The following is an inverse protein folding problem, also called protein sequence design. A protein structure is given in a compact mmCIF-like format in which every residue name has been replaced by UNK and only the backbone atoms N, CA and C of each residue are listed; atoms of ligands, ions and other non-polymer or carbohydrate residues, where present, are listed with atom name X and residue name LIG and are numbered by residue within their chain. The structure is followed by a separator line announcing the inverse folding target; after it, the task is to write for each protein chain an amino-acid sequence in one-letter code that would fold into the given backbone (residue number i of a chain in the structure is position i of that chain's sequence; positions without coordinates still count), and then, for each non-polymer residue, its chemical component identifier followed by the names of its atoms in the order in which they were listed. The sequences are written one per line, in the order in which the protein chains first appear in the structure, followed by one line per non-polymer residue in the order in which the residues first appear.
data_IF_077545399596
#
_entry.id   IF_077545399596
#
_cell.length_a   1.000
_cell.length_b   1.000
_cell.length_c   1.000
_cell.angle_alpha   90.00
_cell.angle_beta   90.00
_cell.angle_gamma   90.00
#
_symmetry.space_group_name_H-M   'P 1'
#
loop_
_entity.id
_entity.type
_entity.pdbx_description
1 polymer ?
#
# COMPACT_ATOMS: atom_id res chain seq x y z
N UNK A 1 14.13 68.74 22.44
CA UNK A 1 14.18 67.67 22.54
C UNK A 1 12.48 66.98 21.79
N UNK A 2 12.53 66.28 21.21
CA UNK A 2 11.61 65.07 20.82
C UNK A 2 12.16 63.91 20.34
N UNK A 3 11.58 62.87 21.54
CA UNK A 3 11.86 61.45 21.63
C UNK A 3 11.45 60.89 20.57
N UNK A 4 11.99 60.03 19.78
CA UNK A 4 11.80 59.27 18.62
C UNK A 4 11.32 57.54 19.60
N UNK A 5 10.22 56.82 19.56
CA UNK A 5 9.93 55.74 19.49
C UNK A 5 10.87 54.96 18.81
N UNK A 6 11.38 53.88 19.22
CA UNK A 6 11.80 52.96 18.03
C UNK A 6 10.41 52.02 18.32
N UNK A 7 10.21 51.91 17.24
CA UNK A 7 8.87 50.67 17.00
C UNK A 7 10.18 49.39 16.64
N UNK A 8 9.79 48.21 17.89
CA UNK A 8 10.30 46.89 17.64
C UNK A 8 9.50 46.13 16.70
N UNK A 9 10.10 45.58 15.19
CA UNK A 9 9.37 44.92 14.64
C UNK A 9 9.67 43.26 14.78
N UNK A 10 8.29 43.23 15.83
CA UNK A 10 8.61 41.50 16.02
C UNK A 10 8.28 40.78 14.70
N UNK A 11 9.04 40.42 13.91
CA UNK A 11 9.33 39.46 13.04
C UNK A 11 8.80 37.88 13.43
N UNK A 12 7.48 37.62 13.19
CA UNK A 12 6.89 36.20 13.29
C UNK A 12 7.11 35.42 12.06
N UNK A 13 8.37 34.45 12.47
CA UNK A 13 8.94 33.59 11.71
C UNK A 13 8.15 32.67 11.18
N UNK A 14 6.72 33.05 10.49
CA UNK A 14 5.98 31.96 9.47
C UNK A 14 6.67 31.03 9.11
N UNK A 15 7.47 29.90 9.47
CA UNK A 15 8.16 28.38 9.17
C UNK A 15 6.58 27.81 8.37
N UNK A 16 6.61 28.15 7.02
CA UNK A 16 5.78 27.56 5.99
C UNK A 16 6.69 26.54 5.60
N UNK A 17 6.25 25.15 6.68
CA UNK A 17 7.14 23.99 5.82
C UNK A 17 6.41 23.61 4.57
N UNK A 18 6.46 24.32 3.32
CA UNK A 18 6.69 23.52 2.18
C UNK A 18 6.84 21.59 2.43
N UNK A 19 5.97 21.01 2.27
CA UNK A 19 6.32 19.81 2.19
C UNK A 19 6.68 19.04 0.84
N UNK A 20 7.89 18.83 0.77
CA UNK A 20 8.40 17.50 0.54
C UNK A 20 8.45 17.97 -1.59
N UNK A 21 9.32 18.23 -1.66
CA UNK A 21 10.02 18.32 -3.49
C UNK A 21 11.15 17.98 -3.69
N UNK A 22 12.12 17.49 -2.53
CA UNK A 22 13.16 17.61 -2.07
C UNK A 22 13.58 16.27 -2.21
N UNK A 23 14.87 15.57 -2.62
CA UNK A 23 15.20 14.41 -2.59
C UNK A 23 15.44 14.35 -0.85
N UNK A 24 15.74 12.48 -0.66
CA UNK A 24 15.44 12.10 0.78
C UNK A 24 16.77 12.45 1.64
N UNK A 25 16.59 13.77 2.51
CA UNK A 25 17.86 14.18 3.92
C UNK A 25 18.64 12.94 4.02
N UNK A 26 20.19 12.56 3.66
CA UNK A 26 20.87 12.23 5.05
C UNK A 26 20.05 11.03 6.02
N UNK A 27 19.72 11.73 6.77
CA UNK A 27 18.96 11.16 7.69
C UNK A 27 17.48 10.11 7.46
N UNK A 28 16.73 10.94 6.66
CA UNK A 28 15.58 9.61 5.84
C UNK A 28 16.40 8.83 5.68
N UNK A 29 17.17 8.96 4.59
CA UNK A 29 17.95 7.35 4.04
C UNK A 29 18.82 6.64 5.13
N UNK A 30 19.37 7.46 6.35
CA UNK A 30 20.02 6.43 7.38
C UNK A 30 18.66 5.95 8.21
N UNK A 31 17.10 6.61 7.79
CA UNK A 31 16.05 5.64 8.95
C UNK A 31 15.81 4.38 7.91
N UNK A 32 15.63 4.55 6.24
CA UNK A 32 15.61 3.46 5.26
C UNK A 32 16.11 2.51 5.72
N UNK A 33 17.67 2.77 5.88
CA UNK A 33 18.66 1.68 6.33
C UNK A 33 18.53 0.82 7.85
N UNK A 34 17.72 1.91 8.18
CA UNK A 34 18.02 1.48 9.82
C UNK A 34 16.61 0.22 9.70
N UNK A 35 15.51 0.74 9.59
CA UNK A 35 14.11 0.00 9.12
C UNK A 35 13.85 -1.29 8.27
N UNK A 36 15.23 -1.18 7.38
CA UNK A 36 15.20 -2.35 6.27
C UNK A 36 14.77 -3.69 6.22
N UNK A 37 13.60 -3.95 5.89
CA UNK A 37 12.94 -4.91 5.73
C UNK A 37 13.81 -6.75 5.42
N UNK A 38 13.41 -7.30 6.22
CA UNK A 38 14.07 -8.95 5.95
C UNK A 38 12.91 -9.38 5.12
N UNK A 39 13.37 -10.46 4.43
CA UNK A 39 12.32 -11.33 3.51
C UNK A 39 12.90 -12.83 3.53
N UNK A 40 11.42 -13.34 4.43
CA UNK A 40 11.50 -15.14 4.40
C UNK A 40 10.88 -15.66 3.26
N UNK A 41 11.29 -16.13 2.24
CA UNK A 41 10.88 -16.41 1.08
C UNK A 41 10.05 -17.84 1.52
N UNK A 42 9.24 -18.33 0.97
CA UNK A 42 8.76 -19.91 0.79
C UNK A 42 10.26 -20.97 0.72
N UNK A 43 9.92 -22.15 1.60
CA UNK A 43 10.82 -22.87 1.70
C UNK A 43 11.24 -23.25 0.06
N UNK A 44 10.24 -23.81 -0.92
CA UNK A 44 10.02 -24.29 -2.12
C UNK A 44 10.55 -23.23 -3.14
N UNK A 45 10.51 -22.12 -2.71
CA UNK A 45 10.41 -20.99 -3.65
C UNK A 45 11.59 -20.79 -5.10
N UNK A 46 11.08 -20.66 -6.01
CA UNK A 46 12.37 -20.84 -7.05
C UNK A 46 12.83 -19.61 -8.00
N UNK A 47 11.22 -18.66 -7.92
CA UNK A 47 11.37 -17.41 -8.35
C UNK A 47 11.63 -16.32 -7.57
N UNK A 48 12.58 -15.69 -7.38
CA UNK A 48 13.19 -14.53 -6.62
C UNK A 48 13.55 -13.04 -7.46
N UNK A 49 13.32 -12.28 -6.24
CA UNK A 49 13.47 -10.82 -6.92
C UNK A 49 14.68 -10.38 -8.09
N UNK A 50 14.77 -9.47 -8.71
CA UNK A 50 15.70 -9.13 -9.24
C UNK A 50 15.85 -7.77 -9.46
N UNK A 51 16.83 -6.93 -10.06
CA UNK A 51 16.64 -5.66 -10.34
C UNK A 51 15.84 -5.28 -11.83
N UNK A 52 15.56 -3.91 -12.05
CA UNK A 52 14.76 -3.82 -13.15
C UNK A 52 15.79 -4.07 -14.11
N UNK A 53 17.27 -3.40 -14.49
CA UNK A 53 18.23 -3.90 -15.33
C UNK A 53 18.43 -5.21 -15.79
N UNK A 54 18.64 -5.90 -14.61
CA UNK A 54 18.72 -8.01 -14.91
C UNK A 54 17.34 -8.12 -15.73
N UNK A 55 16.28 -7.81 -15.41
CA UNK A 55 14.83 -7.85 -15.95
C UNK A 55 14.81 -7.65 -17.27
N UNK A 56 14.93 -6.17 -17.85
CA UNK A 56 15.13 -5.50 -19.27
C UNK A 56 16.34 -6.42 -19.73
N UNK A 57 17.09 -6.14 -19.11
CA UNK A 57 18.76 -7.40 -20.38
C UNK A 57 18.04 -8.25 -20.53
N UNK A 58 16.58 -9.27 -19.87
CA UNK A 58 16.49 -10.40 -20.76
C UNK A 58 15.56 -10.50 -21.82
N UNK A 59 15.25 -11.46 -22.47
CA UNK A 59 14.54 -11.40 -23.90
C UNK A 59 13.43 -11.06 -24.20
N UNK A 60 13.01 -9.56 -23.53
CA UNK A 60 11.82 -9.04 -23.30
C UNK A 60 11.86 -8.08 -24.15
N UNK A 61 10.56 -7.54 -24.93
CA UNK A 61 10.10 -7.11 -25.85
C UNK A 61 8.65 -5.74 -25.53
N UNK A 62 8.78 -4.79 -25.92
CA UNK A 62 7.54 -4.20 -25.55
C UNK A 62 6.32 -4.48 -27.13
N UNK A 63 5.30 -4.93 -26.64
CA UNK A 63 3.99 -5.25 -27.49
C UNK A 63 2.82 -4.60 -27.02
N UNK A 64 1.85 -4.07 -28.07
CA UNK A 64 0.51 -3.44 -27.89
C UNK A 64 -0.20 -4.72 -28.23
N UNK A 65 -1.58 -4.94 -27.89
CA UNK A 65 -2.48 -5.36 -28.33
C UNK A 65 -2.68 -6.30 -29.96
N UNK A 66 -1.88 -5.43 -30.56
CA UNK A 66 -1.69 -5.55 -32.17
C UNK A 66 -0.25 -6.62 -32.28
N UNK A 67 0.61 -6.80 -31.52
CA UNK A 67 2.05 -7.63 -31.48
C UNK A 67 2.93 -6.30 -30.92
N UNK A 68 4.41 -6.85 -31.70
CA UNK A 68 5.44 -6.00 -31.10
C UNK A 68 5.11 -4.65 -31.37
N UNK A 69 5.34 -3.54 -30.54
CA UNK A 69 5.56 -2.37 -30.78
C UNK A 69 6.14 -1.98 -31.88
N UNK A 70 6.01 -0.96 -32.80
CA UNK A 70 6.86 -0.63 -34.00
C UNK A 70 7.81 0.42 -33.46
N UNK A 71 8.74 0.77 -33.70
CA UNK A 71 10.01 2.01 -33.20
C UNK A 71 10.03 1.74 -31.53
N UNK A 72 9.61 0.12 -30.84
CA UNK A 72 9.96 0.31 -29.93
C UNK A 72 11.29 0.37 -29.49
N UNK A 73 12.20 0.66 -28.49
CA UNK A 73 13.82 0.69 -28.21
C UNK A 73 14.42 -0.68 -28.21
N UNK A 74 15.32 -1.61 -28.49
CA UNK A 74 15.34 -2.69 -28.37
C UNK A 74 17.33 -2.69 -28.37
N UNK A 75 17.93 -2.95 -27.51
CA UNK A 75 17.10 -3.43 -26.45
C UNK A 75 16.68 -2.41 -25.08
N UNK A 76 15.47 -2.93 -24.57
CA UNK A 76 14.84 -2.33 -23.49
C UNK A 76 16.17 -2.05 -22.22
N UNK A 77 16.02 -0.60 -22.03
CA UNK A 77 16.96 -0.20 -20.88
C UNK A 77 15.85 0.23 -19.33
N UNK A 78 16.62 0.50 -18.19
CA UNK A 78 16.09 1.77 -17.32
C UNK A 78 15.93 2.99 -17.92
N UNK A 79 16.61 3.25 -19.10
CA UNK A 79 16.85 4.74 -19.62
C UNK A 79 16.15 4.97 -21.12
N UNK A 80 15.41 4.06 -21.41
CA UNK A 80 14.56 4.27 -22.85
C UNK A 80 13.39 3.71 -22.54
N UNK A 81 12.99 2.89 -21.25
CA UNK A 81 11.50 2.48 -21.49
C UNK A 81 10.36 3.08 -21.42
N UNK A 82 10.73 4.41 -20.67
CA UNK A 82 9.41 5.78 -20.87
C UNK A 82 9.67 6.19 -22.15
N UNK A 83 10.71 6.16 -23.27
CA UNK A 83 10.72 6.77 -24.62
C UNK A 83 9.52 6.57 -25.28
N UNK A 84 8.75 5.70 -25.24
CA UNK A 84 7.18 5.19 -25.77
C UNK A 84 5.95 6.39 -26.25
N UNK A 85 5.23 6.02 -26.79
CA UNK A 85 4.48 7.28 -26.96
C UNK A 85 3.73 7.07 -25.47
N UNK A 86 2.88 8.26 -24.99
CA UNK A 86 2.31 8.05 -23.45
C UNK A 86 3.13 7.30 -22.64
N UNK A 87 3.76 7.39 -22.64
CA UNK A 87 5.25 6.77 -21.80
C UNK A 87 4.84 5.46 -21.73
N UNK A 88 4.58 4.65 -22.95
CA UNK A 88 4.07 3.20 -22.99
C UNK A 88 2.62 2.71 -22.18
N UNK A 89 1.22 4.00 -21.91
CA UNK A 89 0.42 3.25 -22.11
C UNK A 89 -0.51 2.28 -22.69
N UNK A 90 -0.75 1.34 -22.87
CA UNK A 90 -1.42 0.28 -22.96
C UNK A 90 -0.60 -1.09 -23.98
N UNK A 91 0.61 -0.88 -23.14
CA UNK A 91 1.73 -1.43 -23.94
C UNK A 91 2.38 -2.47 -23.02
N UNK A 92 2.51 -3.50 -23.08
CA UNK A 92 2.86 -4.95 -22.42
C UNK A 92 4.96 -5.05 -22.69
N UNK A 93 5.78 -5.09 -21.29
CA UNK A 93 6.98 -6.15 -21.50
C UNK A 93 6.78 -7.47 -21.72
N UNK A 94 6.94 -7.89 -23.09
CA UNK A 94 6.64 -9.35 -23.07
C UNK A 94 7.42 -9.94 -23.74
N UNK A 95 7.47 -11.31 -23.03
CA UNK A 95 8.45 -12.53 -23.45
C UNK A 95 7.56 -13.79 -23.44
N UNK A 96 8.30 -14.76 -24.26
CA UNK A 96 8.45 -16.33 -24.16
C UNK A 96 8.56 -16.48 -22.99
N UNK A 97 7.30 -16.82 -22.58
CA UNK A 97 7.16 -17.64 -21.10
C UNK A 97 8.08 -18.98 -20.51
N UNK A 98 7.11 -19.70 -21.75
CA UNK A 98 7.88 -20.90 -21.55
C UNK A 98 8.87 -21.60 -22.37
N UNK A 99 9.89 -20.75 -22.91
CA UNK A 99 11.40 -20.60 -22.92
C UNK A 99 12.12 -19.92 -21.81
N UNK A 100 11.80 -19.34 -21.29
CA UNK A 100 12.33 -18.17 -20.36
C UNK A 100 12.18 -18.66 -18.53
N UNK A 101 10.44 -19.73 -18.62
CA UNK A 101 10.37 -19.86 -16.93
C UNK A 101 11.36 -20.69 -16.44
N UNK A 102 12.50 -21.20 -16.64
CA UNK A 102 13.46 -21.80 -16.03
C UNK A 102 14.92 -21.01 -16.19
N UNK A 103 14.84 -19.66 -17.58
CA UNK A 103 16.06 -18.86 -17.02
C UNK A 103 15.49 -17.62 -16.45
N UNK A 104 15.99 -16.03 -17.00
CA UNK A 104 15.90 -15.19 -16.44
C UNK A 104 14.53 -14.87 -15.53
N UNK A 105 13.26 -16.17 -16.15
CA UNK A 105 12.15 -15.62 -15.13
C UNK A 105 12.43 -16.25 -13.55
N UNK A 106 13.47 -16.97 -13.40
CA UNK A 106 13.92 -17.13 -11.73
C UNK A 106 14.11 -16.17 -11.28
N UNK A 107 14.55 -14.99 -11.89
CA UNK A 107 15.05 -13.65 -11.22
C UNK A 107 17.06 -14.09 -10.56
N UNK A 108 16.76 -13.37 -9.33
CA UNK A 108 18.21 -13.26 -8.96
C UNK A 108 18.05 -13.89 -7.41
N UNK A 109 18.72 -15.19 -7.33
CA UNK A 109 18.56 -15.49 -6.02
C UNK A 109 19.51 -14.61 -5.28
N UNK A 110 18.99 -14.31 -3.76
CA UNK A 110 19.80 -13.21 -2.93
C UNK A 110 20.70 -14.43 -2.61
N UNK A 111 20.92 -15.74 -2.25
CA UNK A 111 22.14 -16.30 -2.08
C UNK A 111 23.43 -15.72 -2.68
N UNK A 112 23.39 -15.57 -3.76
CA UNK A 112 24.36 -15.90 -5.04
C UNK A 112 24.42 -14.81 -5.99
N UNK A 113 23.40 -13.95 -5.57
CA UNK A 113 22.68 -12.69 -6.55
C UNK A 113 22.97 -11.74 -5.54
N UNK A 114 22.57 -10.36 -6.24
CA UNK A 114 22.29 -9.53 -5.98
C UNK A 114 21.40 -8.66 -6.47
N UNK A 115 19.80 -8.69 -6.06
CA UNK A 115 18.66 -7.96 -6.37
C UNK A 115 18.82 -6.78 -5.67
N UNK A 116 17.61 -5.79 -6.09
CA UNK A 116 17.38 -4.67 -5.10
C UNK A 116 16.04 -4.65 -4.51
N UNK A 117 15.80 -3.98 -3.41
CA UNK A 117 14.89 -3.12 -2.85
C UNK A 117 14.85 -2.04 -3.24
N UNK A 118 14.16 -1.70 -3.41
CA UNK A 118 13.73 0.11 -4.16
C UNK A 118 12.54 1.11 -3.09
N UNK A 119 13.45 1.55 -2.31
CA UNK A 119 12.62 2.14 -1.56
C UNK A 119 12.25 3.76 -1.88
N UNK A 120 10.76 3.86 -1.79
CA UNK A 120 10.28 4.91 -1.52
C UNK A 120 10.23 6.14 -0.30
N UNK A 121 10.92 6.76 -0.32
CA UNK A 121 11.32 7.73 1.70
C UNK A 121 10.04 8.90 1.32
N UNK A 122 9.17 9.44 2.09
CA UNK A 122 8.05 10.34 2.00
C UNK A 122 7.64 10.65 3.47
N UNK A 123 8.49 11.97 3.65
CA UNK A 123 8.60 12.27 4.76
C UNK A 123 7.06 13.01 5.03
N UNK A 124 6.62 13.71 6.24
CA UNK A 124 5.05 14.51 6.24
C UNK A 124 5.19 15.37 7.57
N UNK A 125 3.81 15.27 7.52
CA UNK A 125 3.87 16.49 9.09
C UNK A 125 3.85 15.42 10.06
N UNK A 126 3.75 15.97 11.41
CA UNK A 126 4.07 15.53 12.34
C UNK A 126 4.77 14.29 12.60
N UNK A 127 5.92 14.58 12.00
CA UNK A 127 7.21 13.49 12.29
C UNK A 127 7.14 12.01 11.81
N UNK A 128 5.78 12.22 10.70
CA UNK A 128 6.24 11.07 10.20
C UNK A 128 6.80 10.50 9.18
N UNK A 129 7.34 9.84 9.03
CA UNK A 129 8.03 9.16 7.34
C UNK A 129 7.72 7.79 6.78
N UNK A 130 6.78 8.42 6.11
CA UNK A 130 6.41 6.57 5.33
C UNK A 130 8.01 5.88 4.68
N UNK A 131 8.32 4.40 4.69
CA UNK A 131 9.18 3.79 3.87
C UNK A 131 8.74 2.71 2.93
N UNK A 132 8.51 2.87 1.67
CA UNK A 132 7.65 1.90 0.97
C UNK A 132 8.95 1.28 0.47
N UNK A 133 9.19 0.32 0.62
CA UNK A 133 10.16 -1.05 0.20
C UNK A 133 9.22 -1.92 -0.55
N UNK A 134 9.67 -1.65 -2.17
CA UNK A 134 9.39 -2.39 -3.08
C UNK A 134 10.26 -3.56 -3.67
N UNK A 135 9.83 -4.68 -3.70
CA UNK A 135 10.86 -5.22 -4.71
C UNK A 135 10.15 -5.84 -5.77
N UNK A 136 10.96 -6.07 -7.08
CA UNK A 136 10.42 -6.46 -8.44
C UNK A 136 11.03 -8.33 -8.32
N UNK A 137 9.93 -9.30 -8.72
CA UNK A 137 10.15 -10.25 -9.38
C UNK A 137 9.90 -10.43 -10.88
N UNK A 138 10.86 -10.93 -11.57
CA UNK A 138 10.81 -11.38 -13.25
C UNK A 138 9.36 -11.93 -14.00
N UNK A 139 8.71 -12.71 -12.82
CA UNK A 139 8.05 -13.92 -12.73
C UNK A 139 6.99 -13.92 -11.51
N UNK A 140 5.39 -13.89 -11.69
CA UNK A 140 4.57 -14.64 -10.45
C UNK A 140 3.99 -15.87 -10.97
N UNK A 141 4.26 -16.60 -10.35
CA UNK A 141 3.79 -18.00 -10.23
C UNK A 141 2.57 -18.02 -9.51
N UNK A 142 1.48 -17.67 -9.77
CA UNK A 142 -0.22 -17.41 -8.90
C UNK A 142 -0.25 -19.21 -8.41
N UNK A 143 -1.83 -19.18 -8.13
CA UNK A 143 -2.19 -20.84 -7.41
C UNK A 143 -2.88 -21.61 -8.43
N UNK A 144 -2.51 -22.58 -8.21
CA UNK A 144 -2.96 -24.02 -9.13
C UNK A 144 -4.06 -24.61 -8.17
N UNK A 145 -5.40 -24.26 -8.73
CA UNK A 145 -6.28 -24.96 -8.97
C UNK A 145 -6.38 -25.86 -9.56
N UNK A 146 -7.49 -26.88 -8.81
CA UNK A 146 -7.55 -28.52 -8.74
C UNK A 146 -8.25 -28.53 -10.48
N UNK A 147 -9.42 -27.65 -10.34
CA UNK A 147 -10.38 -27.89 -11.58
C UNK A 147 -10.20 -27.08 -12.75
N UNK A 148 -9.17 -25.64 -11.73
CA UNK A 148 -9.22 -24.64 -12.85
C UNK A 148 -7.54 -24.95 -13.71
N UNK A 149 -6.68 -25.10 -13.01
CA UNK A 149 -5.31 -25.56 -13.66
C UNK A 149 -4.58 -23.92 -12.92
N UNK A 150 -3.81 -23.31 -13.36
CA UNK A 150 -2.93 -21.98 -12.83
C UNK A 150 -4.10 -21.00 -12.91
N UNK A 151 -4.55 -20.06 -12.46
CA UNK A 151 -5.17 -18.39 -11.85
C UNK A 151 -4.67 -17.81 -11.68
N UNK A 152 -4.22 -16.74 -12.47
CA UNK A 152 -3.13 -15.43 -12.28
C UNK A 152 -1.92 -15.53 -12.82
N UNK A 153 -1.02 -16.20 -13.41
CA UNK A 153 0.28 -16.08 -13.33
C UNK A 153 0.88 -15.11 -13.86
N UNK A 154 1.48 -14.19 -14.22
CA UNK A 154 2.16 -13.06 -14.83
C UNK A 154 3.53 -12.95 -14.81
N UNK A 155 3.80 -12.01 -16.18
CA UNK A 155 5.82 -11.55 -16.01
C UNK A 155 5.80 -10.40 -15.16
N UNK A 156 6.54 -10.45 -14.69
CA UNK A 156 7.15 -9.27 -13.79
C UNK A 156 5.67 -8.95 -12.13
N UNK A 157 6.30 -8.47 -11.44
CA UNK A 157 5.65 -8.88 -9.93
C UNK A 157 6.27 -7.24 -9.37
N UNK A 158 5.54 -6.41 -8.63
CA UNK A 158 5.57 -5.57 -7.55
C UNK A 158 4.84 -5.99 -6.66
N UNK A 159 5.87 -6.09 -6.06
CA UNK A 159 5.40 -6.50 -4.03
C UNK A 159 5.90 -5.23 -3.38
N UNK A 160 5.09 -5.00 -2.13
CA UNK A 160 5.82 -4.02 -1.24
C UNK A 160 5.52 -4.30 0.56
N UNK A 161 6.37 -3.78 1.07
CA UNK A 161 6.08 -3.72 2.57
C UNK A 161 6.36 -2.27 2.83
N UNK A 162 5.58 -1.98 3.91
CA UNK A 162 5.67 0.08 4.54
C UNK A 162 5.79 -0.37 5.98
N UNK A 163 7.12 0.68 5.88
CA UNK A 163 7.06 0.97 7.60
C UNK A 163 6.98 2.51 7.81
N UNK A 164 6.52 2.42 8.75
CA UNK A 164 5.57 4.34 9.20
C UNK A 164 6.39 4.40 10.34
N UNK A 165 7.42 5.44 10.44
CA UNK A 165 7.86 6.13 11.51
C UNK A 165 7.24 7.53 12.45
N UNK A 166 7.77 7.57 13.45
CA UNK A 166 7.38 8.86 14.20
C UNK A 166 8.45 9.38 14.75
N UNK A 167 8.85 10.52 14.49
CA UNK A 167 9.70 11.30 15.20
C UNK A 167 11.46 10.30 14.94
N UNK A 168 11.54 9.27 14.11
CA UNK A 168 12.30 8.26 13.61
C UNK A 168 12.47 7.08 14.27
N UNK A 169 11.31 6.51 15.08
CA UNK A 169 10.58 5.33 15.78
C UNK A 169 9.63 4.76 15.00
N UNK A 170 9.93 2.98 14.72
CA UNK A 170 8.96 2.62 13.91
C UNK A 170 7.36 2.27 14.62
N UNK A 171 6.45 2.61 14.28
CA UNK A 171 5.01 2.84 14.82
C UNK A 171 4.18 1.17 14.24
N UNK A 172 4.37 1.26 12.77
CA UNK A 172 3.73 0.23 12.23
C UNK A 172 4.46 -0.48 10.74
N UNK A 173 3.73 -1.71 10.57
CA UNK A 173 4.58 -2.24 9.34
C UNK A 173 3.19 -2.70 8.49
N UNK A 174 2.93 -1.83 7.44
CA UNK A 174 2.10 -2.49 6.51
C UNK A 174 2.63 -3.33 5.24
N UNK A 175 2.24 -4.95 5.53
CA UNK A 175 2.61 -5.85 4.94
C UNK A 175 1.29 -6.29 3.74
N UNK A 176 1.70 -5.66 2.26
CA UNK A 176 0.55 -5.57 1.04
C UNK A 176 0.91 -7.00 0.38
N UNK A 177 0.00 -7.57 -0.01
CA UNK A 177 -0.83 -8.75 -0.97
C UNK A 177 -1.65 -8.27 -1.79
N UNK A 178 -2.36 -9.02 -2.65
CA UNK A 178 -3.00 -8.79 -3.85
C UNK A 178 -4.26 -7.57 -3.65
N UNK A 179 -3.17 -6.40 -3.33
CA UNK A 179 -4.26 -4.99 -3.20
C UNK A 179 -4.35 -4.49 -1.76
N UNK A 180 -4.86 -5.50 -1.41
CA UNK A 180 -5.38 -5.52 0.21
C UNK A 180 -5.69 -6.60 1.25
N UNK A 181 -5.11 -7.56 0.93
CA UNK A 181 -5.61 -9.05 1.35
C UNK A 181 -4.50 -9.54 2.12
N UNK A 182 -3.81 -8.90 1.86
CA UNK A 182 -2.23 -9.37 2.95
C UNK A 182 -2.89 -9.35 4.72
N UNK A 183 -1.45 -9.62 5.54
CA UNK A 183 -1.62 -9.10 6.77
C UNK A 183 -1.89 -7.98 7.03
N UNK A 184 -2.02 -6.90 6.38
CA UNK A 184 -2.39 -5.34 6.91
C UNK A 184 -1.53 -4.23 7.29
N UNK A 185 -1.85 -3.65 7.56
CA UNK A 185 -1.05 -2.86 8.70
C UNK A 185 -1.23 -3.39 10.30
N UNK A 186 -0.14 -3.50 11.20
CA UNK A 186 -0.16 -4.14 12.13
C UNK A 186 1.29 -3.19 12.80
N UNK A 187 0.90 -3.25 14.13
CA UNK A 187 2.07 -2.36 15.36
C UNK A 187 3.56 -3.12 15.13
N UNK A 188 4.41 -1.86 15.52
CA UNK A 188 5.87 -2.33 14.54
C UNK A 188 6.57 -3.27 15.71
N UNK A 189 5.70 -3.02 17.06
CA UNK A 189 6.11 -4.20 18.40
C UNK A 189 5.61 -5.70 18.06
N UNK A 190 4.10 -5.77 17.26
CA UNK A 190 4.46 -6.91 16.86
C UNK A 190 4.68 -7.84 15.72
N UNK A 191 4.87 -6.84 15.15
CA UNK A 191 6.14 -7.33 13.48
C UNK A 191 6.93 -8.84 13.65
N UNK A 192 6.74 -9.68 12.95
CA UNK A 192 8.44 -10.46 13.32
C UNK A 192 9.23 -10.03 12.85
N UNK A 193 10.41 -10.35 13.69
CA UNK A 193 11.53 -10.29 13.61
C UNK A 193 12.45 -12.02 13.50
N UNK A 194 13.67 -11.39 13.23
CA UNK A 194 14.38 -11.98 13.75
C UNK A 194 15.33 -11.87 14.63
N UNK A 195 16.98 -11.93 14.55
CA UNK A 195 17.96 -11.93 15.38
C UNK A 195 18.07 -10.02 15.78
N UNK A 196 17.27 -8.89 14.98
CA UNK A 196 17.63 -7.69 14.87
C UNK A 196 16.24 -7.24 14.98
N UNK A 197 16.40 -5.86 15.81
CA UNK A 197 14.46 -5.28 15.47
C UNK A 197 14.01 -5.13 14.00
N UNK A 198 14.91 -5.13 13.10
CA UNK A 198 14.29 -5.19 11.53
C UNK A 198 12.92 -6.22 11.44
N UNK A 199 11.76 -5.69 10.89
CA UNK A 199 10.68 -6.54 10.45
C UNK A 199 10.84 -7.58 9.57
N UNK A 200 10.23 -8.27 9.56
CA UNK A 200 10.23 -9.65 9.17
C UNK A 200 9.17 -9.91 7.71
N UNK A 201 9.42 -10.12 6.53
CA UNK A 201 8.25 -10.43 5.60
C UNK A 201 8.15 -12.01 5.42
N UNK A 202 6.91 -12.73 5.56
CA UNK A 202 6.93 -14.07 4.99
C UNK A 202 6.34 -13.73 3.53
N UNK A 203 7.44 -14.18 2.73
CA UNK A 203 6.73 -13.85 0.96
C UNK A 203 6.18 -15.40 0.48
N UNK A 204 5.09 -15.39 0.06
CA UNK A 204 4.04 -16.57 -0.49
C UNK A 204 4.71 -16.88 -1.24
N UNK A 205 4.94 -18.23 -1.69
CA UNK A 205 5.59 -19.27 -3.08
C UNK A 205 4.71 -18.75 -3.97
N UNK A 206 5.53 -18.23 -5.13
CA UNK A 206 5.46 -18.16 -6.33
C UNK A 206 4.97 -16.22 -6.93
N UNK A 207 3.67 -15.99 -5.80
CA UNK A 207 2.99 -14.70 -5.84
C UNK A 207 3.41 -13.60 -5.19
N UNK A 208 4.70 -13.73 -4.23
CA UNK A 208 5.56 -12.81 -3.50
C UNK A 208 4.77 -11.84 -2.44
N UNK A 209 3.29 -12.32 -2.59
CA UNK A 209 2.40 -11.59 -1.04
C UNK A 209 3.24 -11.52 -0.22
N UNK A 210 3.34 -10.12 0.66
CA UNK A 210 3.84 -10.50 2.09
C UNK A 210 2.97 -10.86 3.28
N UNK A 211 3.80 -11.78 4.20
CA UNK A 211 2.89 -11.88 4.90
C UNK A 211 3.84 -11.64 6.23
N UNK A 212 2.63 -11.21 7.70
CA UNK A 212 3.49 -11.12 9.13
C UNK A 212 3.68 -12.23 9.96
N UNK A 213 3.55 -13.35 8.97
CA UNK A 213 3.58 -15.03 9.93
C UNK A 213 3.86 -16.05 8.61
N UNK A 214 4.25 -17.43 9.15
CA UNK A 214 3.87 -18.48 8.03
C UNK A 214 2.75 -18.80 8.18
N UNK A 215 2.17 -19.37 6.61
CA UNK A 215 0.81 -19.88 6.99
C UNK A 215 0.27 -19.75 5.93
N UNK A 216 -1.14 -20.61 5.61
CA UNK A 216 -1.65 -19.99 4.82
C UNK A 216 -2.88 -19.61 4.42
N UNK A 217 -3.37 -18.25 3.63
CA UNK A 217 -3.62 -17.09 3.96
C UNK A 217 -4.80 -17.01 2.63
N UNK A 218 -5.98 -17.40 2.65
CA UNK A 218 -6.84 -17.06 1.50
C UNK A 218 -7.10 -15.21 1.04
N UNK A 219 -6.75 -15.25 -0.02
CA UNK A 219 -6.60 -14.09 -0.68
C UNK A 219 -8.29 -13.68 -1.67
N UNK A 220 -8.76 -14.42 -2.28
CA UNK A 220 -9.52 -14.68 -3.14
C UNK A 220 -10.84 -16.38 -2.47
N UNK A 221 -12.01 -15.72 -1.87
CA UNK A 221 -12.92 -17.10 -1.41
C UNK A 221 -13.91 -16.96 -2.95
N UNK A 222 -13.75 -17.36 -4.27
CA UNK A 222 -14.40 -17.33 -5.79
C UNK A 222 -15.50 -18.87 -5.20
N UNK A 223 -16.93 -18.77 -6.19
CA UNK A 223 -17.67 -19.71 -5.43
C UNK A 223 -17.21 -20.92 -5.74
N UNK A 224 -16.50 -21.58 -6.39
CA UNK A 224 -15.89 -23.02 -6.44
C UNK A 224 -14.58 -22.95 -6.30
N UNK A 225 -14.01 -21.88 -5.82
CA UNK A 225 -12.47 -22.32 -5.74
C UNK A 225 -11.75 -21.14 -4.67
N UNK A 226 -10.97 -21.51 -4.10
CA UNK A 226 -9.86 -20.59 -2.89
C UNK A 226 -8.59 -20.28 -3.88
N UNK A 227 -8.09 -19.00 -3.83
CA UNK A 227 -6.84 -18.49 -4.37
C UNK A 227 -6.23 -18.57 -2.68
N UNK A 228 -4.64 -19.24 -2.58
CA UNK A 228 -4.52 -19.22 -0.70
C UNK A 228 -2.72 -19.13 -1.60
N UNK A 229 -2.45 -17.74 -0.70
CA UNK A 229 -1.17 -17.78 -0.40
C UNK A 229 -0.21 -18.76 0.57
N UNK A 230 0.76 -19.03 0.26
CA UNK A 230 1.30 -20.06 1.32
C UNK A 230 2.77 -19.29 1.68
N UNK A 231 2.84 -19.26 2.61
CA UNK A 231 4.09 -18.92 3.30
C UNK A 231 4.93 -20.30 4.15
N UNK A 232 6.06 -20.13 4.41
CA UNK A 232 6.85 -20.57 5.29
C UNK A 232 7.86 -20.30 5.74
N UNK A 233 8.54 -21.21 7.06
CA UNK A 233 9.70 -20.77 7.63
C UNK A 233 10.57 -21.74 6.78
N UNK A 234 12.34 -21.10 6.86
CA UNK A 234 13.15 -22.48 6.21
C UNK A 234 14.22 -21.71 5.11
N UNK A 235 13.06 -21.33 4.27
CA UNK A 235 14.06 -20.86 2.98
C UNK A 235 14.83 -19.80 3.10
N UNK A 236 14.83 -19.21 1.46
CA UNK A 236 16.03 -17.87 1.58
C UNK A 236 15.51 -16.93 2.32
N UNK A 237 16.35 -16.58 3.14
CA UNK A 237 16.26 -15.60 4.10
C UNK A 237 17.22 -14.28 3.30
N UNK A 238 16.63 -12.98 2.76
CA UNK A 238 17.17 -12.38 2.20
C UNK A 238 17.21 -10.61 3.06
N UNK A 239 18.57 -10.19 3.46
CA UNK A 239 19.13 -9.38 4.26
C UNK A 239 18.71 -7.72 3.29
N UNK A 240 18.37 -7.02 3.34
CA UNK A 240 18.07 -5.86 2.27
C UNK A 240 18.52 -4.52 2.71
N UNK A 241 19.42 -4.71 4.10
CA UNK A 241 19.97 -3.68 4.52
C UNK A 241 20.73 -2.65 3.52
N UNK A 242 21.61 -3.51 2.73
CA UNK A 242 22.87 -2.82 1.83
C UNK A 242 22.33 -3.37 0.63
N UNK A 243 20.98 -3.67 0.35
CA UNK A 243 20.56 -3.89 -0.87
C UNK A 243 19.60 -2.81 -1.56
N UNK A 244 19.63 -2.11 -1.06
CA UNK A 244 18.19 -0.55 -0.96
C UNK A 244 18.79 -0.02 -1.88
N UNK A 245 17.63 0.47 -3.04
CA UNK A 245 17.83 1.85 -3.98
C UNK A 245 16.79 2.66 -3.63
N UNK A 246 17.78 3.72 -3.08
CA UNK A 246 16.99 4.67 -2.74
C UNK A 246 16.00 5.72 -3.62
N UNK A 247 14.72 6.10 -4.12
CA UNK A 247 14.11 6.22 -4.61
C UNK A 247 13.55 7.83 -4.07
N UNK A 248 13.51 8.42 -5.35
CA UNK A 248 12.68 10.25 -4.67
C UNK A 248 11.24 10.62 -5.19
N UNK A 249 10.67 11.50 -4.63
CA UNK A 249 10.03 12.36 -5.66
C UNK A 249 9.93 12.94 -6.68
N UNK A 250 10.53 12.92 -8.06
CA UNK A 250 10.64 14.23 -8.91
C UNK A 250 8.61 14.27 -9.56
N UNK A 251 9.19 15.37 -10.23
CA UNK A 251 7.78 15.75 -11.30
C UNK A 251 7.88 14.28 -12.36
N UNK A 252 9.14 14.13 -12.80
CA UNK A 252 9.57 13.31 -13.55
C UNK A 252 10.79 12.60 -13.52
N UNK A 253 11.04 11.45 -13.41
CA UNK A 253 12.20 10.78 -13.01
C UNK A 253 13.19 11.04 -14.48
N UNK A 254 14.65 10.70 -14.79
CA UNK A 254 15.65 10.93 -15.67
C UNK A 254 16.40 10.14 -15.66
N UNK A 255 17.04 9.99 -16.90
CA UNK A 255 18.65 9.06 -16.71
C UNK A 255 18.02 7.85 -16.22
N UNK A 256 18.85 6.91 -15.53
CA UNK A 256 19.03 5.67 -14.99
C UNK A 256 17.33 5.72 -14.49
N UNK A 257 17.07 6.24 -13.61
CA UNK A 257 15.56 6.04 -13.47
C UNK A 257 13.99 6.67 -13.92
N UNK A 258 14.86 6.72 -15.55
CA UNK A 258 13.06 6.90 -16.67
C UNK A 258 12.08 5.50 -16.44
N UNK A 259 12.18 4.49 -16.53
CA UNK A 259 11.47 3.58 -16.32
C UNK A 259 10.23 3.97 -15.47
N UNK A 260 10.53 4.57 -14.07
CA UNK A 260 9.87 4.62 -13.15
C UNK A 260 8.24 5.94 -13.77
N UNK A 261 8.85 6.39 -15.16
CA UNK A 261 7.79 7.09 -15.77
C UNK A 261 7.44 6.00 -16.77
N UNK A 262 7.30 4.80 -16.94
CA UNK A 262 6.62 4.06 -17.90
C UNK A 262 5.22 3.58 -16.80
N UNK A 263 4.00 3.69 -18.25
CA UNK A 263 2.90 4.02 -17.62
C UNK A 263 2.22 2.20 -18.16
N UNK A 264 3.26 1.41 -18.89
CA UNK A 264 2.57 0.03 -19.90
C UNK A 264 2.60 -0.74 -18.46
N UNK A 265 2.43 -1.89 -18.81
CA UNK A 265 2.29 -3.35 -17.98
C UNK A 265 3.70 -3.63 -17.84
N UNK A 266 4.13 -4.24 -16.96
CA UNK A 266 5.33 -5.15 -16.11
C UNK A 266 5.15 -6.43 -17.18
N UNK A 267 4.61 -6.91 -17.97
CA UNK A 267 4.43 -8.29 -18.51
C UNK A 267 3.88 -7.97 -19.34
N UNK A 268 3.70 -9.33 -19.85
CA UNK A 268 2.74 -10.05 -20.95
C UNK A 268 1.40 -9.58 -20.82
N UNK A 269 0.93 -9.33 -21.92
CA UNK A 269 -0.96 -9.35 -22.02
C UNK A 269 -1.26 -10.55 -21.09
N UNK A 270 -2.52 -10.48 -20.51
CA UNK A 270 -3.33 -11.99 -20.15
C UNK A 270 -4.16 -12.19 -21.30
N UNK A 271 -4.87 -13.15 -20.57
CA UNK A 271 -5.96 -13.75 -21.18
C UNK A 271 -7.24 -13.38 -20.85
N UNK A 272 -8.29 -14.07 -21.36
CA UNK A 272 -9.55 -13.80 -20.85
C UNK A 272 -10.94 -14.78 -21.35
N UNK A 273 -9.87 -15.50 -22.20
CA UNK A 273 -11.04 -16.60 -23.22
C UNK A 273 -10.94 -18.30 -22.14
N UNK A 274 -10.97 -18.33 -20.62
CA UNK A 274 -11.32 -19.43 -19.94
C UNK A 274 -12.56 -19.29 -19.41
N UNK A 275 -12.63 -20.72 -19.63
CA UNK A 275 -14.62 -20.94 -19.21
C UNK A 275 -14.81 -20.32 -17.74
N UNK A 276 -14.05 -20.19 -16.94
CA UNK A 276 -14.19 -19.74 -15.54
C UNK A 276 -14.45 -18.14 -15.45
N UNK A 277 -13.85 -17.47 -16.77
CA UNK A 277 -14.02 -15.76 -16.49
C UNK A 277 -15.18 -15.01 -16.63
N UNK A 278 -16.91 -15.77 -16.57
CA UNK A 278 -17.37 -15.23 -16.05
C UNK A 278 -17.98 -15.28 -15.06
N UNK A 279 -17.22 -16.24 -14.00
CA UNK A 279 -17.58 -16.63 -12.07
C UNK A 279 -16.11 -15.30 -11.60
N UNK A 280 -14.84 -15.67 -12.10
CA UNK A 280 -13.72 -14.97 -11.59
C UNK A 280 -13.01 -14.43 -12.94
N UNK A 281 -12.46 -13.09 -12.57
CA UNK A 281 -11.56 -12.36 -13.97
C UNK A 281 -10.11 -12.41 -14.16
N UNK A 282 -9.34 -13.79 -13.82
CA UNK A 282 -8.36 -14.18 -13.92
C UNK A 282 -8.29 -15.46 -14.76
N UNK A 283 -7.75 -15.57 -15.70
CA UNK A 283 -7.19 -16.71 -16.33
C UNK A 283 -5.95 -17.37 -15.97
N UNK A 284 -5.35 -18.41 -17.01
CA UNK A 284 -4.00 -18.43 -16.53
C UNK A 284 -2.93 -17.93 -16.87
N UNK A 285 -2.98 -16.88 -17.36
CA UNK A 285 -2.47 -15.60 -17.83
C UNK A 285 -2.88 -14.39 -17.53
N UNK A 286 -2.74 -13.47 -16.66
CA UNK A 286 -2.87 -12.19 -16.36
C UNK A 286 -2.26 -11.08 -16.76
N UNK A 287 -2.42 -9.55 -16.90
CA UNK A 287 -1.61 -8.81 -17.52
C UNK A 287 -0.52 -8.59 -16.11
N UNK A 288 0.44 -8.36 -16.18
CA UNK A 288 1.66 -7.68 -15.47
C UNK A 288 0.91 -6.54 -14.95
N UNK A 289 1.38 -6.10 -13.46
CA UNK A 289 1.31 -5.09 -13.11
C UNK A 289 1.86 -4.16 -13.92
N UNK A 290 0.95 -2.97 -13.08
CA UNK A 290 1.92 -1.27 -13.48
C UNK A 290 3.07 -1.25 -12.43
N UNK A 291 4.11 -0.13 -12.69
CA UNK A 291 5.33 -0.03 -12.01
C UNK A 291 4.80 -0.03 -10.69
N UNK A 292 6.01 0.63 -9.73
CA UNK A 292 6.01 1.11 -8.74
C UNK A 292 5.60 2.70 -8.19
N UNK A 293 5.77 3.58 -9.17
CA UNK A 293 5.09 4.88 -9.40
C UNK A 293 3.90 4.85 -10.01
N UNK A 294 2.83 4.78 -8.74
CA UNK A 294 1.54 4.65 -8.81
C UNK A 294 0.89 5.08 -7.54
N UNK A 295 -0.55 5.12 -7.77
CA UNK A 295 -0.92 6.35 -7.06
C UNK A 295 -0.98 5.85 -5.29
N UNK A 296 -0.79 4.94 -5.30
CA UNK A 296 -0.44 4.63 -3.26
C UNK A 296 0.41 5.14 -3.20
N UNK A 297 1.78 4.66 -3.86
CA UNK A 297 3.22 5.41 -3.54
C UNK A 297 3.15 6.86 -3.85
N UNK A 298 2.66 7.64 -4.55
CA UNK A 298 2.74 8.94 -4.60
C UNK A 298 2.00 9.75 -4.16
N UNK A 299 0.93 9.16 -4.18
CA UNK A 299 0.11 9.97 -2.87
C UNK A 299 0.31 10.22 -1.16
N UNK A 300 1.38 9.25 -1.34
CA UNK A 300 1.78 9.46 0.14
C UNK A 300 2.87 10.99 -0.21
N UNK A 301 3.57 11.39 -1.07
CA UNK A 301 4.46 12.39 -1.33
C UNK A 301 3.69 14.17 -1.91
N UNK A 302 2.28 13.68 -2.04
CA UNK A 302 1.16 14.30 -2.46
C UNK A 302 1.18 14.70 -4.09
N UNK A 303 2.22 13.36 -5.09
CA UNK A 303 2.56 13.89 -6.22
C UNK A 303 1.13 12.99 -6.95
N UNK A 304 0.46 14.53 -7.63
CA UNK A 304 -0.26 13.75 -8.87
C UNK A 304 0.68 13.29 -10.18
N UNK A 305 0.43 12.07 -10.64
CA UNK A 305 0.68 11.57 -11.99
C UNK A 305 -0.52 11.98 -12.85
N UNK A 306 -0.21 12.82 -13.56
CA UNK A 306 -1.09 13.07 -15.55
C UNK A 306 -1.13 11.80 -15.98
N UNK A 307 -2.59 10.24 -15.33
CA UNK A 307 -2.64 9.53 -16.01
C UNK A 307 -3.74 9.67 -17.18
N UNK A 308 -3.29 10.09 -18.12
CA UNK A 308 -4.89 10.19 -18.49
C UNK A 308 -5.29 8.85 -19.62
N UNK A 309 -6.50 8.09 -18.37
CA UNK A 309 -7.49 7.79 -18.98
C UNK A 309 -8.49 7.65 -18.02
N UNK A 310 -9.55 8.21 -17.93
CA UNK A 310 -11.06 8.04 -17.61
C UNK A 310 -11.37 7.62 -16.18
N UNK A 311 -10.48 8.35 -15.39
CA UNK A 311 -11.27 7.95 -13.85
C UNK A 311 -11.73 9.75 -13.21
N UNK A 312 -13.07 9.80 -13.16
CA UNK A 312 -13.87 10.79 -12.80
C UNK A 312 -13.67 10.53 -11.08
N UNK A 313 -12.48 10.89 -10.38
CA UNK A 313 -12.87 11.05 -9.27
C UNK A 313 -12.65 12.60 -8.35
N UNK A 314 -14.07 13.13 -8.62
CA UNK A 314 -14.37 14.31 -8.39
C UNK A 314 -14.92 14.29 -6.53
N UNK A 315 -14.06 13.84 -5.68
CA UNK A 315 -13.69 13.38 -4.37
C UNK A 315 -12.87 13.87 -4.03
N UNK A 316 -12.88 14.36 -2.27
CA UNK A 316 -11.90 14.92 -1.70
C UNK A 316 -10.68 13.64 -1.55
N UNK A 317 -10.03 13.86 -1.95
CA UNK A 317 -8.46 12.92 -2.15
C UNK A 317 -8.04 13.42 -0.49
N UNK A 318 -7.82 11.87 0.51
CA UNK A 318 -7.17 11.75 1.55
C UNK A 318 -5.20 11.23 0.79
N UNK A 319 -4.21 12.19 1.90
CA UNK A 319 -2.76 12.13 0.98
C UNK A 319 -2.26 10.50 1.91
N UNK A 320 -2.91 9.72 2.17
CA UNK A 320 -2.89 8.50 3.34
C UNK A 320 -2.70 7.82 2.24
N UNK A 321 -1.07 6.80 2.31
CA UNK A 321 -1.16 6.27 1.19
C UNK A 321 -1.00 4.21 2.33
N UNK A 322 -1.12 4.48 3.61
CA UNK A 322 -1.80 3.44 4.29
C UNK A 322 -3.28 3.16 4.06
N UNK A 323 -2.84 2.09 3.76
CA UNK A 323 -4.64 1.10 3.58
C UNK A 323 -5.62 1.41 5.17
N UNK A 324 -4.92 1.27 6.20
CA UNK A 324 -5.29 0.91 7.73
C UNK A 324 -4.64 1.73 8.32
N UNK A 325 -5.34 2.83 9.17
CA UNK A 325 -5.47 3.26 10.94
C UNK A 325 -4.96 2.74 11.36
N UNK A 326 -4.20 2.66 12.46
CA UNK A 326 -3.73 1.78 13.68
C UNK A 326 -4.87 2.09 15.00
N UNK A 327 -5.76 1.49 15.70
CA UNK A 327 -6.53 2.24 16.68
C UNK A 327 -6.01 1.29 18.32
N UNK A 328 -6.16 1.72 19.24
CA UNK A 328 -6.18 0.91 20.54
C UNK A 328 -7.66 0.69 20.66
N UNK A 329 -8.21 -0.60 20.98
CA UNK A 329 -9.40 -0.95 21.57
C UNK A 329 -9.85 -0.21 22.99
N UNK A 330 -10.94 0.82 22.83
CA UNK A 330 -11.71 1.33 23.78
C UNK A 330 -13.09 0.47 24.29
N UNK A 331 -13.45 0.66 25.79
CA UNK A 331 -14.94 0.25 26.42
C UNK A 331 -16.14 1.22 26.10
N UNK A 332 -16.48 2.22 25.76
CA UNK A 332 -17.32 3.10 25.99
C UNK A 332 -17.66 4.40 24.43
N UNK A 333 -16.30 4.64 24.39
CA UNK A 333 -16.43 5.58 23.15
C UNK A 333 -15.43 5.31 22.75
N UNK A 334 -15.49 5.95 21.28
CA UNK A 334 -14.42 6.28 20.23
C UNK A 334 -13.46 7.58 20.58
N UNK A 335 -12.42 7.56 20.52
CA UNK A 335 -11.90 8.98 20.48
C UNK A 335 -11.03 8.72 19.07
N UNK A 336 -11.38 9.92 18.43
CA UNK A 336 -10.51 10.49 17.27
C UNK A 336 -9.63 11.43 17.35
N UNK A 337 -8.57 11.33 17.14
CA UNK A 337 -8.14 12.72 16.86
C UNK A 337 -7.17 12.93 15.65
N UNK A 338 -7.47 13.70 15.14
CA UNK A 338 -7.25 14.41 13.73
C UNK A 338 -6.75 15.41 13.77
N UNK A 339 -5.85 15.83 12.55
CA UNK A 339 -5.39 16.82 12.39
C UNK A 339 -6.25 17.81 10.87
N UNK A 340 -6.38 18.13 10.92
CA UNK A 340 -7.41 19.06 9.41
C UNK A 340 -7.19 20.61 9.51
N UNK A 341 -7.34 20.85 8.31
CA UNK A 341 -7.62 22.36 8.11
C UNK A 341 -9.08 22.39 8.15
N UNK A 342 -9.43 23.01 8.69
CA UNK A 342 -11.20 23.69 8.78
C UNK A 342 -11.53 25.49 8.26
N UNK A 343 -10.48 26.19 7.80
CA UNK A 343 -10.86 26.96 7.47
C UNK A 343 -11.40 27.52 6.39
N UNK A 344 -13.22 28.68 7.14
CA UNK A 344 -13.85 28.61 6.35
C UNK A 344 -15.47 27.34 6.60
N UNK A 345 -15.06 26.87 8.02
CA UNK A 345 -15.79 25.24 8.67
C UNK A 345 -16.52 26.40 9.90
N UNK A 346 -17.80 25.94 10.39
CA UNK A 346 -18.32 26.32 11.66
C UNK A 346 -17.97 25.02 12.49
N UNK A 347 -17.87 23.87 11.84
CA UNK A 347 -17.58 22.50 12.93
C UNK A 347 -16.40 21.55 11.90
N UNK A 348 -15.85 20.80 12.59
CA UNK A 348 -15.19 19.35 12.13
C UNK A 348 -15.93 18.31 12.64
N UNK A 349 -16.12 17.78 11.53
CA UNK A 349 -17.28 16.22 12.04
C UNK A 349 -16.36 15.21 11.76
N UNK A 350 -16.26 14.15 12.58
CA UNK A 350 -15.95 12.59 11.95
C UNK A 350 -17.17 11.82 12.05
N UNK A 351 -17.00 10.69 10.86
CA UNK A 351 -18.25 10.10 10.53
C UNK A 351 -17.25 8.78 10.93
N UNK A 352 -17.93 7.93 11.69
CA UNK A 352 -17.84 6.52 12.61
C UNK A 352 -18.63 5.10 11.18
N UNK A 353 -17.90 4.74 10.98
CA UNK A 353 -18.73 3.29 10.16
C UNK A 353 -18.92 2.38 11.34
N UNK A 354 -19.83 1.84 11.22
CA UNK A 354 -19.89 0.45 12.15
C UNK A 354 -20.54 -0.98 11.19
N UNK A 355 -19.95 -1.95 11.68
CA UNK A 355 -20.37 -3.30 10.65
C UNK A 355 -21.08 -4.16 11.90
N UNK A 356 -22.35 -4.74 11.53
CA UNK A 356 -22.51 -6.07 12.10
C UNK A 356 -23.02 -7.30 10.98
N UNK A 357 -23.05 -8.01 11.57
CA UNK A 357 -23.34 -9.90 10.89
C UNK A 357 -25.26 -9.31 10.45
N UNK A 358 -25.42 -9.49 8.94
CA UNK A 358 -26.91 -9.51 9.35
C UNK A 358 -27.46 -11.01 9.52
N UNK A 359 -28.63 -10.70 10.40
CA UNK A 359 -29.15 -12.09 11.22
C UNK A 359 -29.54 -12.85 9.69
N UNK A 360 -29.51 -12.96 8.54
CA UNK A 360 -29.70 -14.12 7.61
C UNK A 360 -28.79 -15.42 7.33
N UNK A 361 -27.43 -15.03 8.25
CA UNK A 361 -26.59 -15.99 8.01
C UNK A 361 -26.63 -17.65 9.23
N UNK A 362 -27.59 -17.69 9.50
CA UNK A 362 -28.05 -19.00 10.28
C UNK A 362 -28.00 -20.33 9.49
N UNK A 363 -26.67 -20.93 8.72
CA UNK A 363 -26.46 -22.11 8.72
C UNK A 363 -25.55 -22.92 9.35
N UNK A 364 -25.53 -23.93 10.43
CA UNK A 364 -24.82 -24.38 11.19
C UNK A 364 -23.50 -25.12 10.37
N UNK A 365 -22.58 -24.72 11.42
CA UNK A 365 -20.41 -24.73 10.83
C UNK A 365 -20.57 -26.84 10.43
N UNK A 366 -21.10 -26.96 9.49
CA UNK A 366 -20.70 -28.13 8.15
C UNK A 366 -19.96 -28.11 7.39
N UNK A 367 -19.02 -28.32 6.45
CA UNK A 367 -18.48 -27.63 5.52
C UNK A 367 -18.14 -26.58 4.51
N UNK A 368 -17.26 -26.53 4.18
CA UNK A 368 -16.62 -25.54 3.51
C UNK A 368 -16.73 -24.22 2.88
N UNK A 369 -18.06 -24.24 2.60
CA UNK A 369 -18.97 -23.09 1.63
C UNK A 369 -19.78 -22.11 2.13
N UNK A 370 -19.41 -21.51 3.27
CA UNK A 370 -20.14 -20.50 3.43
C UNK A 370 -19.42 -19.30 2.74
N UNK A 371 -20.60 -18.66 2.41
CA UNK A 371 -20.25 -17.37 1.27
C UNK A 371 -20.09 -16.42 2.76
N UNK A 372 -19.00 -15.52 2.49
CA UNK A 372 -18.75 -14.29 3.99
C UNK A 372 -20.14 -13.74 4.27
N UNK A 373 -20.04 -13.42 5.78
CA UNK A 373 -21.34 -13.10 5.90
C UNK A 373 -21.61 -11.52 5.63
N UNK A 374 -22.83 -11.38 5.50
CA UNK A 374 -23.18 -10.25 4.44
C UNK A 374 -23.45 -9.18 5.72
N UNK A 375 -22.59 -8.10 5.38
CA UNK A 375 -22.40 -7.18 6.67
C UNK A 375 -23.13 -5.98 6.35
N UNK A 376 -23.89 -5.60 7.87
CA UNK A 376 -25.07 -4.73 7.57
C UNK A 376 -23.96 -3.44 8.48
N UNK A 377 -24.20 -2.06 7.56
CA UNK A 377 -23.30 -1.20 7.89
C UNK A 377 -24.31 0.11 8.90
N UNK A 378 -24.09 0.85 9.45
CA UNK A 378 -24.31 1.94 10.20
C UNK A 378 -23.33 3.23 10.79
N UNK A 379 -23.54 4.39 10.36
CA UNK A 379 -22.76 5.66 10.76
C UNK A 379 -23.26 6.05 11.54
N UNK A 380 -22.25 7.11 12.44
CA UNK A 380 -22.47 8.04 13.65
C UNK A 380 -21.58 9.16 13.76
N UNK A 381 -22.23 9.78 14.17
CA UNK A 381 -21.21 11.29 13.56
C UNK A 381 -21.23 12.70 14.75
N UNK A 382 -20.16 12.63 15.23
CA UNK A 382 -20.26 13.62 16.09
C UNK A 382 -19.07 15.12 15.16
N UNK A 383 -19.44 16.20 15.83
CA UNK A 383 -19.22 17.91 15.68
C UNK A 383 -18.19 18.10 16.73
N UNK A 384 -16.94 19.27 16.44
CA UNK A 384 -16.80 19.51 17.74
C UNK A 384 -16.74 21.19 16.84
N UNK A 385 -16.59 22.55 17.48
CA UNK A 385 -16.19 23.88 17.12
C UNK A 385 -15.26 23.45 16.16
N UNK A 386 -14.84 24.05 14.91
CA UNK A 386 -13.81 24.21 13.93
C UNK A 386 -12.99 25.62 14.53
N UNK A 387 -11.52 25.25 14.10
CA UNK A 387 -11.08 26.74 14.06
C UNK A 387 -10.00 26.96 12.75
N UNK A 388 -9.51 28.34 12.63
CA UNK A 388 -9.18 28.55 11.26
C UNK A 388 -7.95 27.78 11.38
N UNK A 389 -7.25 27.75 10.08
CA UNK A 389 -6.03 27.01 9.98
C UNK A 389 -5.67 25.36 10.31
N UNK A 390 -4.81 24.71 10.33
CA UNK A 390 -3.98 23.27 10.39
C UNK A 390 -4.15 23.37 11.46
N UNK A 391 -5.47 22.47 12.57
CA UNK A 391 -5.46 22.19 13.49
C UNK A 391 -5.37 20.77 14.50
N UNK A 392 -5.23 20.42 15.46
CA UNK A 392 -5.63 18.92 15.82
C UNK A 392 -6.91 19.10 16.56
N UNK A 393 -7.66 18.25 16.31
CA UNK A 393 -8.99 17.66 17.22
C UNK A 393 -9.06 16.65 17.38
N UNK A 394 -10.04 16.41 18.68
CA UNK A 394 -10.29 15.58 19.28
C UNK A 394 -12.10 14.83 19.17
N UNK A 395 -12.59 14.09 18.69
CA UNK A 395 -13.81 14.02 18.67
C UNK A 395 -14.06 12.21 19.20
N UNK A 396 -15.17 12.85 20.24
CA UNK A 396 -15.51 11.38 20.56
C UNK A 396 -16.75 11.36 20.29
N UNK A 397 -17.14 9.87 20.01
CA UNK A 397 -18.54 9.32 19.48
C UNK A 397 -18.53 8.20 20.51
N UNK A 398 -19.96 7.78 20.38
CA UNK A 398 -20.78 6.77 21.91
C UNK A 398 -20.16 5.26 20.44
N UNK A 399 -19.64 4.40 21.27
CA UNK A 399 -19.59 3.02 20.71
C UNK A 399 -20.37 2.62 19.73
N UNK A 400 -20.33 1.90 18.82
CA UNK A 400 -21.03 1.09 18.01
C UNK A 400 -22.39 0.42 18.88
N UNK A 401 -23.25 -0.03 18.26
CA UNK A 401 -24.00 -0.86 18.75
C UNK A 401 -23.87 -1.87 19.37
N UNK A 402 -24.54 -2.51 20.16
CA UNK A 402 -23.99 -3.77 21.11
C UNK A 402 -24.26 -4.85 19.60
N UNK A 403 -23.16 -5.94 19.15
CA UNK A 403 -22.85 -6.92 18.33
C UNK A 403 -22.69 -6.80 16.97
N UNK A 404 -22.12 -4.86 17.21
CA UNK A 404 -21.50 -4.25 16.06
C UNK A 404 -19.86 -3.99 16.37
N UNK A 405 -18.69 -3.81 15.10
CA UNK A 405 -17.23 -3.44 15.44
C UNK A 405 -17.42 -1.74 14.56
N UNK A 406 -16.29 -1.34 14.62
CA UNK A 406 -15.62 -0.16 14.04
C UNK A 406 -15.14 -0.60 12.97
N UNK A 407 -15.53 -0.41 11.94
CA UNK A 407 -14.75 -0.85 10.25
C UNK A 407 -13.63 0.69 9.62
N UNK A 408 -14.14 1.46 9.92
CA UNK A 408 -13.27 2.73 9.56
C UNK A 408 -14.34 4.68 10.03
N UNK A 409 -13.43 5.25 9.59
CA UNK A 409 -14.19 6.30 9.78
C UNK A 409 -13.42 7.22 8.47
N UNK A 410 -14.30 8.96 8.86
CA UNK A 410 -13.64 9.85 7.87
C UNK A 410 -13.79 11.25 8.54
N UNK A 411 -12.64 11.64 8.19
CA UNK A 411 -12.86 13.60 8.92
C UNK A 411 -13.54 14.24 7.60
N UNK A 412 -14.53 15.41 8.20
CA UNK A 412 -14.91 16.20 6.94
C UNK A 412 -14.73 17.42 7.98
N UNK A 413 -15.68 18.63 7.11
CA UNK A 413 -15.77 20.08 7.44
C UNK A 413 -17.61 20.47 7.25
N UNK A 414 -17.55 20.49 8.09
CA UNK A 414 -19.42 21.37 8.16
C UNK A 414 -19.55 23.08 7.91
N UNK A 415 -20.21 23.64 7.40
CA UNK A 415 -20.96 25.03 7.30
C UNK A 415 -21.82 24.81 8.43
N UNK A 416 -22.66 23.89 8.32
CA UNK A 416 -24.05 23.56 8.96
C UNK A 416 -24.06 22.05 9.50
N UNK A 417 -24.16 21.25 10.45
CA UNK A 417 -24.29 19.85 10.41
C UNK A 417 -25.49 19.12 9.10
N UNK A 418 -26.00 19.70 8.75
CA UNK A 418 -26.73 19.12 7.38
C UNK A 418 -25.65 19.41 6.00
N UNK A 419 -24.61 20.18 6.09
CA UNK A 419 -23.88 20.32 4.95
C UNK A 419 -22.40 20.31 5.33
N UNK A 420 -22.60 18.69 5.31
CA UNK A 420 -20.52 18.45 5.37
C UNK A 420 -20.09 18.02 4.16
N UNK A 421 -18.91 18.04 4.17
CA UNK A 421 -18.29 17.27 3.68
C UNK A 421 -17.16 16.41 4.44
N UNK A 422 -17.30 15.28 3.53
CA UNK A 422 -16.26 14.16 4.29
C UNK A 422 -15.18 13.48 3.20
N UNK A 423 -14.07 13.56 3.34
CA UNK A 423 -12.70 12.95 3.11
C UNK A 423 -13.38 11.60 2.39
N UNK A 424 -12.17 10.60 2.13
CA UNK A 424 -12.03 9.05 2.00
C UNK A 424 -12.21 8.32 2.92
N UNK A 425 -12.98 7.16 3.42
CA UNK A 425 -13.08 6.41 4.46
C UNK A 425 -11.87 5.71 4.58
N UNK A 426 -11.30 5.97 5.43
CA UNK A 426 -9.77 4.99 6.23
C UNK A 426 -10.08 4.03 6.82
N UNK A 427 -10.07 2.82 6.74
CA UNK A 427 -10.09 1.70 7.24
C UNK A 427 -9.34 1.25 8.80
N UNK A 428 -9.91 0.58 9.92
CA UNK A 428 -9.37 0.84 11.26
C UNK A 428 -9.15 -0.06 11.34
N UNK A 429 -8.04 -0.46 12.48
CA UNK A 429 -7.44 -1.73 12.63
C UNK A 429 -6.73 -1.54 14.29
N UNK A 430 -7.82 -2.03 15.07
CA UNK A 430 -7.94 -2.29 16.55
C UNK A 430 -7.04 -3.18 16.97
N UNK A 431 -6.26 -2.61 17.59
CA UNK A 431 -5.14 -3.58 18.76
C UNK A 431 -5.57 -3.32 20.44
N UNK A 432 -5.15 -4.33 20.77
CA UNK A 432 -5.02 -4.29 22.36
C UNK A 432 -3.89 -3.22 22.83
N UNK A 433 -4.25 -2.68 24.07
CA UNK A 433 -3.40 -1.77 24.65
C UNK A 433 -2.18 -2.31 25.22
N UNK A 434 -2.85 -3.91 25.93
CA UNK A 434 -1.72 -4.72 26.15
C UNK A 434 -0.95 -5.20 25.22
N UNK A 435 0.61 -5.10 25.03
CA UNK A 435 1.47 -5.22 24.01
C UNK A 435 1.17 -6.58 23.64
N UNK A 436 1.14 -7.39 24.84
CA UNK A 436 1.22 -9.19 24.48
C UNK A 436 0.15 -9.98 24.04
N UNK A 437 -0.87 -8.84 23.67
CA UNK A 437 -2.38 -9.85 22.92
C UNK A 437 -2.15 -9.24 21.91
N UNK A 438 -1.55 -10.29 21.35
CA UNK A 438 -1.24 -9.94 19.35
C UNK A 438 -2.31 -10.04 18.79
N UNK A 439 -2.08 -9.10 17.99
CA UNK A 439 -3.50 -9.64 16.95
C UNK A 439 -4.42 -8.48 16.64
N UNK A 440 -5.44 -8.35 15.57
CA UNK A 440 -6.41 -7.15 15.43
C UNK A 440 -7.07 -8.16 16.30
N UNK A 441 -8.26 -6.71 16.49
CA UNK A 441 -8.96 -6.83 17.88
C UNK A 441 -10.66 -6.66 16.97
N UNK A 442 -11.82 -7.03 16.62
CA UNK A 442 -12.97 -6.83 16.30
C UNK A 442 -13.18 -5.66 17.85
N UNK A 443 -13.95 -4.27 17.52
CA UNK A 443 -13.84 -3.37 18.62
C UNK A 443 -15.14 -2.38 18.49
N UNK A 444 -15.94 -2.49 19.16
CA UNK A 444 -16.96 -1.18 19.30
C UNK A 444 -16.74 -0.02 19.80
N UNK A 445 -15.60 0.47 20.25
CA UNK A 445 -15.49 1.56 20.60
C UNK A 445 -13.43 1.77 19.72
N UNK A 446 -13.07 2.78 19.64
CA UNK A 446 -11.47 2.83 19.46
C UNK A 446 -10.82 3.82 20.01
N UNK A 447 -9.78 3.95 20.25
CA UNK A 447 -9.06 5.68 20.23
C UNK A 447 -8.29 5.16 19.34
N UNK A 448 -7.68 6.39 18.60
CA UNK A 448 -7.33 6.34 17.45
C UNK A 448 -6.58 7.91 17.47
N UNK A 449 -5.32 8.22 17.05
CA UNK A 449 -4.46 9.06 16.48
C UNK A 449 -3.73 8.92 15.40
N UNK A 450 -4.84 10.16 14.41
CA UNK A 450 -4.44 10.50 12.91
C UNK A 450 -3.31 11.32 12.68
N UNK A 451 -2.06 10.96 12.65
CA UNK A 451 -0.87 11.60 12.42
C UNK A 451 -1.03 12.21 10.71
N UNK A 452 -1.57 11.66 9.75
CA UNK A 452 -1.15 12.19 8.52
C UNK A 452 -2.72 13.82 8.63
N UNK A 453 -2.26 14.77 7.56
CA UNK A 453 -2.66 15.61 7.72
C UNK A 453 -4.17 15.78 6.84
N UNK A 454 -5.23 15.84 7.22
CA UNK A 454 -6.83 15.84 6.11
C UNK A 454 -6.45 17.23 5.60
N UNK A 455 -7.20 17.10 4.34
CA UNK A 455 -7.14 18.26 3.13
C UNK A 455 -8.50 18.16 2.81
N UNK A 456 -9.45 19.10 3.36
CA UNK A 456 -11.00 18.49 2.53
C UNK A 456 -11.40 20.30 1.82
#
# INVERSE_FOLDING_TARGET
MPLFERATLILSALSSLSYVLGAPSAENIALAKKYAPQFRFHKDEIYFPSTVDFFLAGPVSLYDTNGPLAGAPSPLTPSNLDSTANQGTGTYITTDINANLNGFLRGQDPRTSQPKSYVFIAPKANGVVDLFYWIFAPYNLSKKVGVLGWVGNHVGDWERITVRTVNGVAESVDYHAHGDAGSGTIPYAQAPKFSDDRPVAYVSKGSHGMWSSAGTFTYVNAVIFQLKDETSDGGVYWDTQNALYNLNYPDTYTGADSWLNFLGDWGNEGVNNCWWYIIHKECELIDGPNGPARADTLGAAKRKREVSANVLVDNLRMDAPLLHTLATVSTDTSSYTIHLDASGARSVAVEQVCASASSNATKPMEDTDVPLPKLKYTTSYAYVPAQSGMQQYTVTIPACEPGSFITSYSAGVCKEESQCKYGERRRVRAFSSDPTVLGPKTASAVTLHDLDNWVV
#
